data_IF_218002196266
#
_entry.id   IF_218002196266
#
_cell.length_a   1.000
_cell.length_b   1.000
_cell.length_c   1.000
_cell.angle_alpha   90.00
_cell.angle_beta   90.00
_cell.angle_gamma   90.00
#
_symmetry.space_group_name_H-M   'P 1'
#
loop_
_entity.id
_entity.type
_entity.pdbx_description
1 polymer ?
#
# COMPACT_ATOMS: atom_id res chain seq x y z
N UNK A 1 14.45 16.22 -11.70
CA UNK A 1 13.36 16.60 -10.53
C UNK A 1 13.30 15.04 -10.24
N UNK A 2 14.44 15.33 -8.78
CA UNK A 2 13.62 13.82 -7.66
C UNK A 2 12.16 14.07 -7.43
N UNK A 3 11.46 12.79 -7.43
CA UNK A 3 9.94 12.83 -6.98
C UNK A 3 10.08 12.61 -5.61
N UNK A 4 9.42 13.45 -4.51
CA UNK A 4 8.96 12.42 -2.98
C UNK A 4 9.06 11.42 -2.97
N UNK A 5 10.42 11.16 -2.23
CA UNK A 5 10.28 10.07 -1.59
C UNK A 5 8.99 9.05 -1.09
N UNK A 6 8.39 7.93 -1.73
CA UNK A 6 7.54 7.30 -0.84
C UNK A 6 7.69 5.97 -0.48
N UNK A 7 7.24 5.85 0.67
CA UNK A 7 6.96 4.21 1.29
C UNK A 7 5.55 3.99 1.24
N UNK A 8 5.45 2.90 0.62
CA UNK A 8 4.01 1.96 0.48
C UNK A 8 4.41 0.71 1.61
N UNK A 9 3.45 1.02 2.90
CA UNK A 9 3.23 -0.06 3.48
C UNK A 9 2.02 -1.04 3.14
N UNK A 10 2.88 -2.26 2.96
CA UNK A 10 1.75 -3.82 2.76
C UNK A 10 1.57 -4.57 4.17
N UNK A 11 0.31 -4.29 4.45
CA UNK A 11 0.24 -5.27 5.81
C UNK A 11 0.05 -6.62 5.57
N UNK A 12 0.64 -7.45 6.97
CA UNK A 12 0.24 -8.97 6.89
C UNK A 12 -0.97 -9.60 7.13
N UNK A 13 -0.95 -10.86 7.01
CA UNK A 13 -2.66 -11.27 7.39
C UNK A 13 -2.55 -10.89 8.93
N UNK A 14 -4.23 -10.69 9.33
CA UNK A 14 -5.22 -10.17 10.34
C UNK A 14 -4.45 -7.90 10.87
N UNK A 15 -3.75 -8.36 9.90
CA UNK A 15 -3.20 -6.65 9.93
C UNK A 15 -4.04 -5.96 9.29
N UNK A 16 -3.85 -4.51 9.51
CA UNK A 16 -4.46 -3.48 8.90
C UNK A 16 -3.47 -1.94 8.83
N UNK A 17 -3.98 -1.21 8.52
CA UNK A 17 -3.05 -0.10 7.85
C UNK A 17 -2.55 0.40 9.23
N UNK A 18 -3.47 0.56 10.55
CA UNK A 18 -3.13 1.20 11.76
C UNK A 18 -1.95 0.46 12.60
N UNK A 19 -1.50 -1.05 12.46
CA UNK A 19 -0.38 -2.00 12.08
C UNK A 19 0.82 -0.52 11.75
N UNK A 20 1.09 0.38 11.23
CA UNK A 20 2.62 0.61 11.08
C UNK A 20 2.10 2.33 11.09
N UNK A 21 1.19 2.77 11.78
CA UNK A 21 0.89 4.26 12.16
C UNK A 21 2.25 4.81 13.18
N UNK A 22 3.38 4.25 13.56
CA UNK A 22 4.63 4.49 14.29
C UNK A 22 5.47 4.77 13.22
N UNK A 23 5.57 3.81 12.36
CA UNK A 23 6.61 3.97 11.13
C UNK A 23 6.28 5.10 9.89
N UNK A 24 4.85 5.24 10.07
CA UNK A 24 4.83 6.36 9.10
C UNK A 24 4.50 7.79 9.55
N UNK A 25 4.76 8.11 11.47
CA UNK A 25 4.91 9.05 11.76
C UNK A 25 6.09 9.17 11.61
N UNK A 26 7.33 8.10 11.93
CA UNK A 26 8.35 8.33 11.96
C UNK A 26 8.99 8.59 10.79
N UNK A 27 8.68 8.53 9.43
CA UNK A 27 8.75 8.52 8.65
C UNK A 27 8.61 9.88 7.75
N UNK A 28 7.60 10.49 8.04
CA UNK A 28 6.76 11.26 7.66
C UNK A 28 7.60 12.61 8.39
N UNK A 29 7.95 12.46 9.55
CA UNK A 29 9.20 13.01 10.07
C UNK A 29 10.49 13.56 9.52
N UNK A 30 10.79 11.94 8.67
CA UNK A 30 12.03 12.20 8.20
C UNK A 30 12.19 12.70 6.92
N UNK A 31 10.97 12.94 6.28
CA UNK A 31 10.45 14.33 4.97
C UNK A 31 10.39 12.53 4.01
N UNK A 32 9.75 11.84 4.11
CA UNK A 32 9.16 10.83 3.44
C UNK A 32 7.27 10.81 3.35
N UNK A 33 6.88 10.96 2.17
CA UNK A 33 5.12 10.24 1.78
C UNK A 33 5.18 8.92 2.14
N UNK A 34 4.54 8.78 3.46
CA UNK A 34 4.43 7.28 4.12
C UNK A 34 2.66 6.78 3.66
N UNK A 35 2.44 6.27 3.08
CA UNK A 35 1.10 5.32 2.73
C UNK A 35 0.75 4.07 3.36
N UNK A 36 -0.30 3.80 4.00
CA UNK A 36 -0.99 2.70 4.52
C UNK A 36 -2.03 2.14 3.34
N UNK A 37 -1.78 0.94 2.99
CA UNK A 37 -3.42 0.76 2.40
C UNK A 37 -3.78 -0.62 3.58
N UNK A 38 -5.60 -0.47 3.36
CA UNK A 38 -6.49 -1.28 4.21
C UNK A 38 -6.31 -2.51 2.94
N UNK A 39 -6.53 -3.47 2.78
CA UNK A 39 -6.51 -4.59 1.26
C UNK A 39 -8.36 -4.64 1.72
N UNK A 40 -8.73 -5.40 0.37
CA UNK A 40 -9.89 -5.43 0.47
C UNK A 40 -10.08 -6.51 1.42
N UNK A 41 -11.44 -6.48 2.21
CA UNK A 41 -11.83 -7.29 3.01
C UNK A 41 -11.20 -6.71 4.60
N UNK A 42 -10.22 -6.05 4.51
CA UNK A 42 -9.36 -5.37 5.91
C UNK A 42 -10.22 -4.02 6.31
N UNK A 43 -9.84 -3.48 7.81
CA UNK A 43 -9.75 -2.27 8.02
C UNK A 43 -11.11 -1.85 7.79
N UNK A 44 -11.09 -0.44 6.52
CA UNK A 44 -11.65 0.24 6.43
C UNK A 44 -12.39 0.37 4.42
N UNK A 45 -11.65 -0.76 4.18
CA UNK A 45 -11.67 -1.10 2.87
C UNK A 45 -13.08 -2.07 2.41
N UNK A 46 -13.90 -2.16 1.60
CA UNK A 46 -14.48 -2.92 1.27
C UNK A 46 -14.32 -4.14 1.26
N UNK A 47 -15.03 -5.45 1.83
CA UNK A 47 -14.78 -6.66 1.57
C UNK A 47 -15.66 -6.92 0.16
N UNK A 48 -14.92 -7.55 -0.05
CA UNK A 48 -15.43 -8.28 -1.94
C UNK A 48 -16.78 -8.93 -1.77
N UNK A 49 -17.12 -9.43 -2.64
CA UNK A 49 -18.88 -10.17 -2.22
C UNK A 49 -18.42 -11.70 -2.14
N UNK A 50 -17.23 -11.80 -2.69
CA UNK A 50 -17.18 -13.20 -2.70
C UNK A 50 -15.93 -13.34 -2.07
N UNK A 51 -15.46 -13.70 -0.66
CA UNK A 51 -14.26 -13.25 0.01
C UNK A 51 -13.04 -14.62 -0.37
N UNK A 52 -13.77 -15.92 -0.69
CA UNK A 52 -12.87 -17.17 -1.11
C UNK A 52 -12.88 -16.89 -2.56
N UNK A 53 -13.18 -16.60 -3.12
CA UNK A 53 -12.49 -15.99 -4.97
C UNK A 53 -11.36 -14.72 -4.95
N UNK A 54 -11.34 -14.10 -3.92
CA UNK A 54 -10.00 -13.34 -3.58
C UNK A 54 -8.84 -14.03 -4.23
N UNK A 55 -8.12 -13.58 -5.07
CA UNK A 55 -6.99 -13.49 -5.39
C UNK A 55 -5.66 -12.63 -5.16
N UNK A 56 -4.31 -13.60 -5.04
CA UNK A 56 -3.16 -12.89 -5.07
C UNK A 56 -2.87 -11.69 -6.48
N UNK A 57 -3.25 -12.26 -7.35
CA UNK A 57 -3.81 -11.00 -8.89
C UNK A 57 -4.85 -9.96 -8.49
N UNK A 58 -5.72 -9.97 -7.47
CA UNK A 58 -6.79 -9.32 -7.32
C UNK A 58 -6.31 -8.15 -6.28
N UNK A 59 -5.18 -8.80 -5.50
CA UNK A 59 -4.41 -7.94 -4.31
C UNK A 59 -3.39 -7.44 -4.50
N UNK A 60 -3.20 -7.61 -6.24
CA UNK A 60 -1.75 -6.72 -6.98
C UNK A 60 -2.60 -5.67 -7.52
N UNK A 61 -3.69 -6.26 -8.44
CA UNK A 61 -4.31 -4.72 -9.14
C UNK A 61 -4.63 -3.98 -8.21
N UNK A 62 -5.34 -4.20 -7.42
CA UNK A 62 -5.68 -3.32 -6.34
C UNK A 62 -4.75 -2.04 -6.32
N UNK A 63 -3.50 -2.82 -5.81
CA UNK A 63 -2.14 -2.18 -5.38
C UNK A 63 -2.00 -1.30 -6.32
N UNK A 64 -1.31 -1.96 -7.88
CA UNK A 64 -1.27 -1.10 -9.09
C UNK A 64 -1.95 -0.46 -8.79
N UNK A 65 -3.24 -0.01 -9.03
CA UNK A 65 -4.76 0.66 -8.95
C UNK A 65 -4.35 2.42 -8.04
N UNK A 66 -3.73 1.78 -7.26
CA UNK A 66 -3.81 2.56 -5.99
C UNK A 66 -2.72 3.61 -6.44
N UNK A 67 -1.52 2.93 -6.72
CA UNK A 67 -0.13 3.50 -6.81
C UNK A 67 -0.12 4.43 -8.32
N UNK A 68 -1.04 4.23 -9.38
CA UNK A 68 -1.14 4.86 -10.55
C UNK A 68 -2.16 6.14 -9.99
N UNK A 69 -3.57 5.43 -9.16
CA UNK A 69 -4.32 6.92 -8.56
C UNK A 69 -3.77 7.81 -7.88
N UNK A 70 -2.48 7.62 -7.41
CA UNK A 70 -2.15 8.24 -6.64
C UNK A 70 -0.51 9.22 -7.40
N UNK A 71 -0.64 8.58 -8.66
CA UNK A 71 0.40 9.00 -9.43
C UNK A 71 1.82 8.89 -8.78
N UNK A 72 2.08 7.77 -8.22
CA UNK A 72 3.61 7.71 -7.72
C UNK A 72 4.46 6.88 -8.69
N UNK A 73 5.84 7.59 -9.26
CA UNK A 73 6.36 7.34 -10.18
C UNK A 73 6.68 5.81 -10.07
N UNK A 74 6.83 4.91 -11.61
CA UNK A 74 7.27 3.91 -11.55
C UNK A 74 8.85 3.43 -10.91
N UNK A 75 8.93 2.68 -9.82
CA UNK A 75 9.99 2.70 -9.09
C UNK A 75 10.68 1.74 -10.44
N UNK A 76 12.35 2.23 -10.73
CA UNK A 76 13.23 1.30 -11.10
C UNK A 76 13.21 -0.28 -10.45
N UNK A 77 12.92 -1.34 -11.32
CA UNK A 77 13.27 -2.51 -10.44
C UNK A 77 14.69 -2.60 -10.97
N UNK A 78 15.57 -2.73 -9.59
CA UNK A 78 16.66 -2.97 -9.66
C UNK A 78 17.32 -4.16 -10.12
N UNK A 79 17.17 -4.88 -11.30
CA UNK A 79 17.69 -6.27 -11.74
C UNK A 79 19.21 -6.17 -10.84
N UNK A 80 19.19 -7.32 -10.02
CA UNK A 80 20.66 -8.01 -10.10
C UNK A 80 21.14 -8.77 -11.16
#
# INVERSE_FOLDING_TARGET
VSGPNVVVFLHGFSGIWFSWRHQMTALAKAGFRAIALDYRGYGLSNSPPEPEKASLRDFMNDLLGIVDALAIPKVQHYNN
#
